data_IF_078153455571
#
_entry.id   IF_078153455571
#
_cell.length_a   1.000
_cell.length_b   1.000
_cell.length_c   1.000
_cell.angle_alpha   90.00
_cell.angle_beta   90.00
_cell.angle_gamma   90.00
#
_symmetry.space_group_name_H-M   'P 1'
#
loop_
_entity.id
_entity.type
_entity.pdbx_description
1 polymer ?
#
# COMPACT_ATOMS: atom_id res chain seq x y z
N UNK A 1 -5.66 18.22 -14.61
CA UNK A 1 -3.89 18.37 -14.36
C UNK A 1 -3.96 16.99 -13.98
N UNK A 2 -3.30 16.30 -14.91
CA UNK A 2 -2.90 14.71 -14.63
C UNK A 2 -1.98 14.65 -13.33
N UNK A 3 -2.84 14.06 -12.12
CA UNK A 3 -1.94 13.81 -11.05
C UNK A 3 -0.67 12.91 -11.26
N UNK A 4 0.13 13.69 -10.81
CA UNK A 4 1.56 13.14 -11.11
C UNK A 4 1.50 11.21 -10.16
N UNK A 5 1.39 10.69 -11.60
CA UNK A 5 1.43 8.85 -11.22
C UNK A 5 2.38 8.49 -12.00
N UNK A 6 3.32 8.03 -11.51
CA UNK A 6 4.12 7.39 -12.19
C UNK A 6 3.89 6.09 -12.61
N UNK A 7 4.05 5.31 -13.90
CA UNK A 7 4.44 4.24 -14.16
C UNK A 7 5.57 3.69 -14.12
N UNK A 8 5.67 2.52 -13.07
CA UNK A 8 6.85 1.94 -13.04
C UNK A 8 6.65 0.46 -13.87
N UNK A 9 5.53 -0.03 -13.92
CA UNK A 9 5.80 -1.19 -15.42
C UNK A 9 4.29 -1.21 -15.71
N UNK A 10 4.15 -2.17 -17.17
CA UNK A 10 2.74 -2.39 -17.44
C UNK A 10 1.95 -2.53 -16.69
N UNK A 11 1.92 -2.92 -15.41
CA UNK A 11 0.61 -3.16 -14.41
C UNK A 11 1.13 -2.55 -13.47
N UNK A 12 1.96 -2.07 -13.00
CA UNK A 12 2.28 -0.90 -11.63
C UNK A 12 2.00 0.55 -11.80
N UNK A 13 1.76 0.97 -11.15
CA UNK A 13 1.33 2.33 -10.86
C UNK A 13 1.84 2.83 -9.62
N UNK A 14 2.74 3.77 -9.73
CA UNK A 14 3.49 4.89 -8.29
C UNK A 14 2.13 5.74 -8.36
N UNK A 15 1.52 5.65 -7.03
CA UNK A 15 -0.07 6.52 -6.72
C UNK A 15 0.21 7.21 -5.41
N UNK A 16 1.81 7.10 -4.77
CA UNK A 16 1.93 7.80 -3.73
C UNK A 16 2.32 9.31 -3.64
N UNK A 17 2.51 10.29 -3.00
CA UNK A 17 2.72 11.64 -2.64
C UNK A 17 3.68 11.53 -1.81
N UNK A 18 4.48 12.78 -2.10
CA UNK A 18 5.68 13.54 -1.74
C UNK A 18 4.78 14.47 -0.74
N UNK A 19 5.99 14.81 0.72
CA UNK A 19 5.40 15.26 1.54
C UNK A 19 7.07 16.25 2.12
N UNK A 20 6.62 17.73 1.21
CA UNK A 20 7.49 18.60 1.17
C UNK A 20 7.88 19.29 2.12
N UNK A 21 6.91 19.38 3.26
CA UNK A 21 6.95 20.12 4.54
C UNK A 21 7.45 19.43 5.59
N UNK A 22 7.33 18.18 5.55
CA UNK A 22 8.21 17.31 6.77
C UNK A 22 9.58 17.71 6.93
N UNK A 23 9.89 18.25 8.09
CA UNK A 23 11.64 18.81 8.49
C UNK A 23 12.17 17.43 9.12
N UNK A 24 11.65 16.47 9.99
CA UNK A 24 11.42 15.64 10.79
C UNK A 24 10.55 14.06 10.59
N UNK A 25 11.54 13.03 9.75
CA UNK A 25 11.10 12.03 9.97
C UNK A 25 11.11 11.18 10.53
N UNK A 26 9.76 9.94 11.74
CA UNK A 26 10.25 9.21 12.22
C UNK A 26 10.92 9.61 13.85
N UNK A 27 10.82 10.95 14.08
CA UNK A 27 11.12 11.85 15.19
C UNK A 27 12.02 12.39 14.98
N UNK A 28 13.62 11.30 14.57
CA UNK A 28 14.98 11.09 14.74
C UNK A 28 15.87 11.65 13.42
N UNK A 29 14.87 11.58 12.13
CA UNK A 29 15.67 11.75 10.94
C UNK A 29 14.99 13.07 10.33
N UNK A 30 16.12 13.94 10.61
CA UNK A 30 16.06 15.20 9.39
C UNK A 30 15.68 15.21 8.36
N UNK A 31 14.98 15.74 7.51
CA UNK A 31 15.03 15.74 6.06
C UNK A 31 15.15 17.35 5.53
N UNK A 32 15.99 17.06 4.36
CA UNK A 32 16.61 18.29 3.77
C UNK A 32 15.60 18.22 2.75
N UNK A 33 14.58 17.47 1.94
CA UNK A 33 14.33 18.23 0.74
C UNK A 33 12.48 17.42 0.97
N UNK A 34 12.09 16.64 2.02
CA UNK A 34 10.84 16.20 2.96
C UNK A 34 10.92 14.36 2.50
N UNK A 35 10.25 14.10 2.20
CA UNK A 35 10.59 12.30 2.09
C UNK A 35 8.85 12.41 1.29
N UNK A 36 8.66 11.03 0.65
CA UNK A 36 7.71 10.72 -0.08
C UNK A 36 7.01 9.15 0.80
N UNK A 37 5.33 9.29 0.41
CA UNK A 37 4.62 8.50 1.07
C UNK A 37 4.20 7.47 0.12
N UNK A 38 4.84 6.01 0.23
CA UNK A 38 4.70 4.78 -1.18
C UNK A 38 3.33 4.25 -1.28
N UNK A 39 2.80 4.78 -1.89
CA UNK A 39 2.00 4.10 -2.57
C UNK A 39 1.44 3.20 -3.83
N UNK A 40 1.34 1.62 -4.15
CA UNK A 40 0.69 1.73 -5.88
C UNK A 40 -0.09 0.92 -5.99
N UNK A 41 -0.74 0.97 -7.06
CA UNK A 41 -1.68 0.51 -7.74
C UNK A 41 -1.30 -0.77 -8.46
N UNK A 42 -1.83 -1.89 -8.59
CA UNK A 42 -1.36 -2.81 -9.95
C UNK A 42 -2.73 -3.20 -10.53
N UNK A 43 -2.42 -2.79 -11.41
CA UNK A 43 -3.82 -3.83 -12.51
C UNK A 43 -3.86 -4.83 -13.26
N UNK A 44 -4.24 -5.79 -12.48
CA UNK A 44 -3.74 -7.25 -13.17
C UNK A 44 -5.49 -7.84 -12.41
N UNK A 45 -5.36 -8.95 -13.27
CA UNK A 45 -6.83 -9.99 -12.98
C UNK A 45 -7.50 -9.37 -11.99
N UNK A 46 -6.74 -9.57 -10.49
CA UNK A 46 -7.54 -8.89 -9.00
C UNK A 46 -6.73 -7.56 -9.42
N UNK A 47 -7.39 -6.69 -8.82
CA UNK A 47 -6.76 -5.29 -8.98
C UNK A 47 -6.41 -5.38 -7.29
N UNK A 48 -5.25 -4.82 -6.61
CA UNK A 48 -4.46 -4.50 -5.80
C UNK A 48 -4.18 -2.87 -5.68
N UNK A 49 -4.32 -2.49 -4.29
CA UNK A 49 -3.50 -1.23 -4.01
C UNK A 49 -2.61 -1.84 -2.69
N UNK A 50 -1.16 -1.43 -2.72
CA UNK A 50 0.00 -1.47 -1.88
C UNK A 50 0.28 -0.19 -1.20
N UNK A 51 0.09 -0.56 0.08
CA UNK A 51 -0.28 0.57 1.05
C UNK A 51 -0.88 1.60 0.71
N UNK A 52 -1.13 3.22 1.86
CA UNK A 52 -1.64 3.56 1.36
C UNK A 52 -0.82 5.11 1.92
N UNK A 53 -1.02 6.20 2.24
CA UNK A 53 -0.32 7.41 2.63
C UNK A 53 -0.86 8.13 3.89
N UNK A 54 -0.22 8.63 4.58
CA UNK A 54 -0.73 9.72 5.58
C UNK A 54 -2.16 10.66 5.37
N UNK A 55 -3.12 10.47 6.43
CA UNK A 55 -4.15 10.82 6.25
C UNK A 55 -4.29 12.09 5.30
N UNK A 56 -3.47 13.08 6.19
CA UNK A 56 -3.30 14.50 5.50
C UNK A 56 -3.44 14.43 4.02
N UNK A 57 -2.71 13.30 3.38
CA UNK A 57 -2.82 13.23 2.00
C UNK A 57 -3.59 12.85 1.32
N UNK A 58 -5.03 12.47 1.45
CA UNK A 58 -5.72 11.75 1.29
C UNK A 58 -6.60 12.17 0.05
N UNK A 59 -6.77 13.61 -0.25
CA UNK A 59 -7.79 13.97 -1.09
C UNK A 59 -6.70 13.94 -2.68
N UNK A 60 -5.54 13.92 -2.51
CA UNK A 60 -4.31 13.83 -3.63
C UNK A 60 -4.59 12.68 -3.57
N UNK A 61 -3.89 11.70 -3.39
CA UNK A 61 -4.36 10.08 -3.26
C UNK A 61 -5.70 9.63 -3.86
N UNK A 62 -6.44 9.78 -3.15
CA UNK A 62 -8.08 9.70 -3.77
C UNK A 62 -7.86 9.96 -5.19
N UNK A 63 -7.53 11.44 -5.61
CA UNK A 63 -7.77 11.82 -6.95
C UNK A 63 -6.71 10.52 -8.16
N UNK A 64 -5.26 10.66 -7.51
CA UNK A 64 -4.88 9.61 -8.50
C UNK A 64 -5.35 7.95 -8.53
N UNK A 65 -5.61 7.41 -7.42
CA UNK A 65 -6.34 6.29 -7.54
C UNK A 65 -7.69 6.29 -8.36
N UNK A 66 -8.56 7.22 -8.21
CA UNK A 66 -9.77 7.29 -9.08
C UNK A 66 -10.01 7.77 -10.71
N UNK A 67 -8.74 8.25 -10.66
CA UNK A 67 -7.77 8.14 -12.31
C UNK A 67 -6.95 6.73 -12.75
N UNK A 68 -7.09 5.93 -12.58
CA UNK A 68 -6.84 4.51 -12.47
C UNK A 68 -8.12 3.76 -12.37
N UNK A 69 -9.03 3.31 -11.75
CA UNK A 69 -9.82 2.43 -11.59
C UNK A 69 -10.81 3.14 -10.60
N UNK A 70 -12.26 2.16 -10.78
CA UNK A 70 -13.60 2.48 -9.98
C UNK A 70 -12.34 1.66 -9.00
N UNK A 71 -13.15 2.36 -7.39
CA UNK A 71 -12.56 1.91 -6.22
C UNK A 71 -13.50 0.56 -6.27
N UNK A 72 -14.54 -0.18 -6.48
CA UNK A 72 -15.49 -1.08 -6.90
C UNK A 72 -15.13 -2.18 -7.26
N UNK A 73 -13.90 -1.68 -7.80
CA UNK A 73 -13.31 -2.95 -8.68
C UNK A 73 -11.82 -3.33 -8.02
N UNK A 74 -11.34 -2.85 -6.94
CA UNK A 74 -10.29 -3.28 -6.10
C UNK A 74 -10.61 -4.39 -5.38
N UNK A 75 -9.45 -5.49 -5.69
CA UNK A 75 -9.75 -7.01 -4.51
C UNK A 75 -9.03 -7.05 -3.33
N UNK A 76 -7.79 -6.12 -3.33
CA UNK A 76 -7.36 -6.26 -2.37
C UNK A 76 -6.54 -4.77 -1.82
N UNK A 77 -6.10 -4.50 -0.81
CA UNK A 77 -5.33 -3.53 0.14
C UNK A 77 -4.52 -4.46 0.47
N UNK A 78 -3.26 -4.11 0.73
CA UNK A 78 -2.38 -4.53 1.08
C UNK A 78 -1.27 -3.36 1.62
N UNK A 79 -1.50 -3.98 3.39
CA UNK A 79 -0.88 -3.38 4.28
C UNK A 79 0.25 -3.95 4.70
N UNK A 80 1.55 -3.58 3.77
CA UNK A 80 2.89 -4.02 4.64
C UNK A 80 3.41 -3.91 5.18
N UNK A 81 2.89 -2.11 6.35
CA UNK A 81 3.51 -1.86 7.36
C UNK A 81 2.14 -0.92 7.83
N UNK A 82 1.67 -1.07 9.00
CA UNK A 82 0.66 -0.28 10.22
C UNK A 82 0.86 1.01 10.55
N UNK A 83 2.17 1.69 10.06
CA UNK A 83 2.64 3.05 10.59
C UNK A 83 1.91 4.41 9.72
N UNK A 84 1.39 5.46 9.96
CA UNK A 84 0.44 6.37 9.30
C UNK A 84 1.10 6.46 8.44
N UNK A 85 2.45 6.35 7.21
CA UNK A 85 2.62 6.78 6.50
C UNK A 85 2.50 5.48 5.42
N UNK A 86 1.96 4.45 5.72
CA UNK A 86 1.74 3.57 5.41
C UNK A 86 0.17 2.86 5.74
N UNK A 87 -0.37 3.33 6.20
CA UNK A 87 -1.66 3.15 6.70
C UNK A 87 -2.74 3.98 6.57
N UNK A 88 -2.59 5.46 6.91
CA UNK A 88 -3.23 6.43 7.28
C UNK A 88 -4.27 6.84 7.04
N UNK A 89 -4.42 6.46 5.30
CA UNK A 89 -5.75 6.52 4.45
C UNK A 89 -6.84 5.22 4.14
N UNK A 90 -6.11 4.14 5.18
CA UNK A 90 -6.86 2.85 4.95
C UNK A 90 -8.34 2.76 5.08
N UNK A 91 -8.76 3.66 6.56
CA UNK A 91 -9.94 3.78 6.74
C UNK A 91 -10.63 4.51 5.66
N UNK A 92 -10.21 5.65 4.62
CA UNK A 92 -11.12 6.06 4.10
C UNK A 92 -11.05 5.42 2.69
N UNK A 93 -9.94 4.63 2.11
CA UNK A 93 -10.13 3.84 1.13
C UNK A 93 -11.06 2.77 1.34
N UNK A 94 -10.79 2.11 2.51
CA UNK A 94 -12.65 0.98 2.75
C UNK A 94 -13.63 1.36 2.42
N UNK A 95 -13.76 2.78 3.15
CA UNK A 95 -15.23 3.59 2.45
C UNK A 95 -15.52 3.34 1.18
N UNK A 96 -14.40 3.52 0.06
CA UNK A 96 -14.68 3.61 -1.40
C UNK A 96 -14.32 2.07 -1.58
N UNK A 97 -13.89 1.57 -1.18
CA UNK A 97 -13.92 -0.15 -1.86
C UNK A 97 -14.14 -1.26 -0.41
N UNK A 98 -15.39 -1.37 0.18
CA UNK A 98 -15.73 -2.13 1.54
C UNK A 98 -15.89 -3.39 0.79
N UNK A 99 -15.84 -3.67 -0.54
CA UNK A 99 -15.64 -5.11 -0.78
C UNK A 99 -14.10 -5.84 -0.62
N UNK A 100 -13.03 -5.02 -1.08
CA UNK A 100 -11.65 -5.25 -0.65
C UNK A 100 -11.36 -5.80 0.49
N UNK A 101 -10.69 -6.68 0.12
CA UNK A 101 -9.59 -7.30 1.39
C UNK A 101 -8.23 -7.00 1.83
N UNK A 102 -8.14 -6.71 2.85
CA UNK A 102 -7.17 -6.14 3.55
C UNK A 102 -6.06 -7.07 3.70
N UNK A 103 -5.11 -7.21 3.27
CA UNK A 103 -4.04 -7.79 3.32
C UNK A 103 -3.02 -7.53 4.02
N UNK A 104 -2.26 -8.13 5.47
CA UNK A 104 -1.50 -8.07 6.07
C UNK A 104 -0.44 -8.86 6.74
N UNK A 105 0.31 -9.01 7.71
CA UNK A 105 0.38 -9.98 8.70
C UNK A 105 -0.28 -10.03 9.85
N UNK A 106 -0.31 -10.74 10.72
CA UNK A 106 -1.44 -11.28 11.36
C UNK A 106 -1.29 -10.39 12.75
N UNK A 107 0.48 -9.59 12.63
CA UNK A 107 0.38 -8.61 13.62
C UNK A 107 -0.07 -7.67 13.19
N UNK A 108 -0.02 -6.93 11.67
CA UNK A 108 -0.64 -5.88 11.31
C UNK A 108 -2.55 -5.80 11.50
N UNK A 109 -2.44 -7.11 10.81
CA UNK A 109 -4.23 -6.98 10.91
C UNK A 109 -4.43 -7.05 12.09
N UNK A 110 -4.05 -7.20 13.40
CA UNK A 110 -4.59 -7.04 15.04
C UNK A 110 -4.15 -5.57 15.00
N UNK A 111 -3.26 -5.06 15.08
CA UNK A 111 -3.07 -3.53 14.99
C UNK A 111 -4.16 -2.52 14.43
N UNK A 112 -4.48 -2.84 12.97
CA UNK A 112 -5.48 -2.32 11.75
C UNK A 112 -6.89 -2.78 12.42
N UNK A 113 -7.12 -3.90 12.88
CA UNK A 113 -8.79 -4.12 13.67
C UNK A 113 -8.98 -3.10 15.01
N UNK A 114 -7.67 -2.54 16.08
CA UNK A 114 -7.82 -2.02 17.01
C UNK A 114 -8.20 -0.43 16.57
N UNK A 115 -7.25 -0.30 15.45
CA UNK A 115 -7.08 1.68 14.75
C UNK A 115 -7.96 1.95 13.46
N UNK A 116 -9.02 0.55 13.41
CA UNK A 116 -10.28 1.15 12.52
C UNK A 116 -11.34 1.08 13.57
N UNK A 117 -11.51 0.29 14.38
CA UNK A 117 -12.62 0.20 15.38
C UNK A 117 -14.29 -0.35 13.98
N UNK A 118 -13.66 -0.93 13.35
CA UNK A 118 -14.78 -1.49 12.21
C UNK A 118 -14.40 -3.02 11.72
N UNK A 119 -15.32 -3.59 11.80
CA UNK A 119 -14.99 -4.90 10.93
C UNK A 119 -14.60 -4.67 9.11
N UNK A 120 -14.04 -5.43 9.18
CA UNK A 120 -13.27 -5.41 7.59
C UNK A 120 -12.88 -7.11 7.35
N UNK A 121 -12.89 -6.95 5.72
CA UNK A 121 -12.45 -8.66 5.19
C UNK A 121 -11.24 -8.76 5.14
N UNK A 122 -10.40 -9.79 5.67
CA UNK A 122 -8.92 -10.12 5.66
C UNK A 122 -8.29 -11.09 5.60
N UNK A 123 -6.86 -11.29 4.83
CA UNK A 123 -6.40 -12.05 4.66
C UNK A 123 -4.75 -12.21 5.41
N UNK A 124 -4.61 -13.05 5.83
CA UNK A 124 -3.13 -12.95 6.85
C UNK A 124 -2.53 -13.54 5.99
N UNK A 125 -1.03 -13.03 5.94
CA UNK A 125 -0.11 -13.77 4.78
C UNK A 125 1.18 -13.88 6.26
N UNK A 126 2.23 -14.48 5.57
CA UNK A 126 3.55 -14.81 5.84
C UNK A 126 4.37 -14.68 5.50
N UNK A 127 5.77 -14.79 5.57
CA UNK A 127 7.04 -15.05 4.43
C UNK A 127 6.74 -16.72 3.89
N UNK A 128 7.24 -15.87 2.52
CA UNK A 128 7.07 -17.11 1.10
C UNK A 128 5.60 -17.02 0.99
N UNK A 129 4.61 -16.89 1.34
CA UNK A 129 3.43 -16.67 0.97
C UNK A 129 2.95 -15.92 -0.35
N UNK A 130 2.26 -16.88 -1.41
CA UNK A 130 2.34 -15.59 -2.78
C UNK A 130 0.92 -15.37 -2.67
N UNK A 131 0.32 -14.18 -2.93
CA UNK A 131 -0.88 -13.24 -3.13
C UNK A 131 -1.04 -13.51 -4.97
N UNK A 132 -1.87 -14.23 -4.82
CA UNK A 132 -2.41 -15.00 -6.72
C UNK A 132 -3.15 -13.20 -6.96
N UNK A 133 -2.62 -12.53 -7.66
CA UNK A 133 -3.54 -11.60 -9.00
C UNK A 133 -4.16 -12.03 -10.04
N UNK A 134 -4.47 -13.39 -10.56
CA UNK A 134 -5.24 -14.13 -11.61
C UNK A 134 -3.67 -14.01 -12.31
N UNK A 135 -3.15 -12.92 -12.76
CA UNK A 135 -2.08 -12.97 -14.30
C UNK A 135 -1.24 -12.76 -13.44
N UNK A 136 -0.98 -12.43 -12.60
CA UNK A 136 0.50 -12.25 -11.52
C UNK A 136 0.61 -12.76 -10.38
N UNK A 137 1.56 -12.82 -9.73
CA UNK A 137 2.01 -13.55 -8.23
C UNK A 137 2.94 -12.26 -7.54
N UNK A 138 2.27 -12.01 -6.37
CA UNK A 138 3.31 -11.32 -5.32
C UNK A 138 3.55 -12.20 -4.40
N UNK A 139 5.42 -12.32 -4.25
CA UNK A 139 5.72 -13.18 -3.01
C UNK A 139 5.56 -12.08 -1.92
N UNK A 140 5.52 -12.72 -0.36
CA UNK A 140 5.46 -12.32 0.78
C UNK A 140 6.99 -12.23 1.21
N UNK A 141 7.54 -11.24 1.27
CA UNK A 141 8.73 -11.61 2.36
C UNK A 141 8.92 -10.64 3.43
N UNK A 142 8.74 -11.97 4.19
CA UNK A 142 8.46 -11.24 5.97
C UNK A 142 10.27 -10.55 6.66
N UNK A 143 9.82 -9.35 7.04
CA UNK A 143 10.91 -8.48 7.69
C UNK A 143 10.50 -8.54 8.89
N UNK A 144 9.88 -8.98 9.86
CA UNK A 144 9.87 -8.73 11.50
C UNK A 144 10.94 -7.59 11.91
N UNK A 145 10.35 -6.58 12.45
CA UNK A 145 11.35 -5.59 13.61
C UNK A 145 12.31 -5.34 12.61
N UNK A 146 12.05 -5.11 11.65
CA UNK A 146 13.09 -4.29 11.05
C UNK A 146 12.08 -2.89 10.41
N UNK A 147 12.64 -2.32 12.02
CA UNK A 147 11.72 -1.28 12.52
C UNK A 147 10.51 -1.28 13.24
N UNK A 148 9.44 -1.84 12.71
CA UNK A 148 8.42 -2.59 13.32
C UNK A 148 8.17 -3.94 13.16
N UNK A 149 7.49 -4.97 14.46
CA UNK A 149 7.37 -6.59 14.18
C UNK A 149 6.15 -6.81 12.88
N UNK A 150 5.59 -6.28 12.36
CA UNK A 150 3.99 -6.25 11.58
C UNK A 150 4.77 -6.28 10.06
N UNK A 151 6.21 -5.97 9.76
CA UNK A 151 6.84 -5.89 8.69
C UNK A 151 6.71 -6.71 7.72
N UNK A 152 6.34 -6.43 6.27
CA UNK A 152 6.44 -7.24 5.16
C UNK A 152 6.87 -6.37 4.06
N UNK A 153 7.33 -7.01 2.77
CA UNK A 153 7.42 -6.37 1.57
C UNK A 153 6.91 -7.45 0.50
N UNK A 154 6.61 -7.14 -0.64
CA UNK A 154 6.64 -7.69 -1.83
C UNK A 154 7.02 -7.98 -2.75
N UNK A 155 7.71 -8.78 -2.96
CA UNK A 155 8.31 -8.99 -4.27
C UNK A 155 7.57 -9.66 -5.43
N UNK A 156 7.61 -8.97 -6.97
CA UNK A 156 7.54 -9.10 -7.78
C UNK A 156 8.31 -9.39 -9.00
N UNK A 157 8.30 -10.87 -9.55
CA UNK A 157 9.18 -10.74 -10.17
C UNK A 157 9.22 -10.16 -11.71
N UNK A 158 10.18 -9.54 -12.45
CA UNK A 158 10.56 -9.04 -13.52
C UNK A 158 9.84 -9.56 -15.03
N UNK A 159 9.16 -9.85 -15.68
CA UNK A 159 8.90 -10.46 -16.89
C UNK A 159 9.66 -9.80 -18.51
N UNK A 160 10.06 -8.77 -17.95
CA UNK A 160 10.73 -7.96 -19.25
C UNK A 160 11.76 -6.89 -18.65
N UNK A 161 11.89 -6.95 -17.53
CA UNK A 161 12.72 -5.83 -16.64
C UNK A 161 13.34 -6.04 -15.40
N UNK A 162 13.94 -5.17 -14.36
CA UNK A 162 13.92 -5.80 -13.13
C UNK A 162 13.24 -6.19 -12.03
N UNK A 163 13.48 -6.89 -10.95
CA UNK A 163 11.85 -7.23 -10.23
C UNK A 163 11.91 -5.90 -9.09
N UNK A 164 10.63 -6.13 -9.16
CA UNK A 164 10.17 -4.84 -8.14
C UNK A 164 10.04 -5.64 -6.83
N UNK A 165 10.46 -4.51 -5.76
CA UNK A 165 9.86 -4.30 -4.52
C UNK A 165 9.11 -3.51 -3.48
N UNK A 166 7.87 -3.81 -3.33
CA UNK A 166 6.91 -2.67 -3.01
C UNK A 166 6.78 -3.07 -1.71
#
# INVERSE_FOLDING_TARGET
MNPHILQISDNVSWIGVLDHDIVTFDIVMETKFGTTYNSYFINAGKKAVIDTVKERFWPEYKEKLLSLTDPKEIDYIVCNHTEPDHSGSLKHLLELAPQATVVGSGQALAYLAEMLCKPFQSLKVKDGDLLDLGNMKLRVIGAPNLHWPDRFHLYLPGRRGPPLYL
#
